data_IF_999069309917
#
_entry.id   IF_999069309917
#
_cell.length_a   1.000
_cell.length_b   1.000
_cell.length_c   1.000
_cell.angle_alpha   90.00
_cell.angle_beta   90.00
_cell.angle_gamma   90.00
#
_symmetry.space_group_name_H-M   'P 1'
#
loop_
_entity.id
_entity.type
_entity.pdbx_description
1 polymer ?
#
# COMPACT_ATOMS: atom_id res chain seq x y z
N UNK A 1 -2.96 -3.15 -27.96
CA UNK A 1 -3.85 -2.10 -27.68
C UNK A 1 -4.41 -2.35 -26.47
N UNK A 2 -3.82 -1.86 -25.53
CA UNK A 2 -4.34 -2.31 -23.75
C UNK A 2 -3.60 -1.70 -23.00
N UNK A 3 -3.57 -0.15 -22.70
CA UNK A 3 -2.91 0.19 -21.27
C UNK A 3 -3.22 1.61 -21.03
N UNK A 4 -4.83 1.17 -21.05
CA UNK A 4 -5.69 2.92 -20.81
C UNK A 4 -6.77 2.95 -19.21
N UNK A 5 -6.37 1.45 -18.82
CA UNK A 5 -7.61 1.07 -17.69
C UNK A 5 -7.29 1.57 -16.73
N UNK A 6 -5.74 1.76 -15.80
CA UNK A 6 -5.06 1.71 -14.39
C UNK A 6 -5.45 3.49 -14.30
N UNK A 7 -5.27 4.29 -14.58
CA UNK A 7 -4.83 5.31 -14.52
C UNK A 7 -6.22 6.42 -13.86
N UNK A 8 -7.69 5.87 -13.89
CA UNK A 8 -8.57 6.55 -13.14
C UNK A 8 -8.76 5.94 -12.10
N UNK A 9 -7.99 5.42 -11.27
CA UNK A 9 -8.18 5.12 -9.51
C UNK A 9 -7.47 5.79 -8.82
N UNK A 10 -6.57 6.48 -9.04
CA UNK A 10 -5.35 7.45 -8.17
C UNK A 10 -5.80 9.35 -8.40
N UNK A 11 -6.79 9.34 -9.44
CA UNK A 11 -7.17 10.50 -9.19
C UNK A 11 -8.21 11.14 -7.83
N UNK A 12 -9.07 10.16 -7.85
CA UNK A 12 -10.43 9.84 -6.89
C UNK A 12 -9.63 9.73 -5.55
N UNK A 13 -8.43 9.26 -4.99
CA UNK A 13 -7.58 9.08 -4.27
C UNK A 13 -7.18 10.62 -3.49
N UNK A 14 -6.56 11.20 -4.12
CA UNK A 14 -5.92 12.19 -4.06
C UNK A 14 -6.99 13.34 -3.50
N UNK A 15 -8.07 13.80 -4.24
CA UNK A 15 -9.35 14.63 -4.56
C UNK A 15 -9.97 13.67 -3.03
N UNK A 16 -10.35 12.90 -3.06
CA UNK A 16 -10.95 12.51 -1.54
C UNK A 16 -10.38 12.30 -0.25
N UNK A 17 -8.94 12.47 -0.53
CA UNK A 17 -7.87 12.90 0.84
C UNK A 17 -8.26 14.35 0.86
N UNK A 18 -7.90 15.09 0.08
CA UNK A 18 -8.01 16.47 -0.15
C UNK A 18 -9.27 16.90 1.06
N UNK A 19 -10.67 16.58 0.31
CA UNK A 19 -11.73 17.10 0.84
C UNK A 19 -12.05 16.36 2.16
N UNK A 20 -11.39 15.15 3.07
CA UNK A 20 -10.71 15.07 4.30
C UNK A 20 -9.88 15.99 5.04
N UNK A 21 -8.87 16.18 4.32
CA UNK A 21 -8.21 17.56 5.12
C UNK A 21 -8.14 18.64 4.75
N UNK A 22 -9.62 19.18 3.61
CA UNK A 22 -10.30 20.39 3.84
C UNK A 22 -10.86 20.38 5.04
N UNK A 23 -11.68 19.58 5.36
CA UNK A 23 -12.87 19.53 6.84
C UNK A 23 -12.17 19.61 7.89
N UNK A 24 -10.73 18.93 8.10
CA UNK A 24 -10.07 18.88 9.52
C UNK A 24 -9.36 20.23 9.31
N UNK A 25 -9.21 21.49 8.43
CA UNK A 25 -8.94 22.75 8.37
C UNK A 25 -7.22 22.43 7.71
N UNK A 26 -6.99 21.26 6.90
CA UNK A 26 -5.87 21.26 6.31
C UNK A 26 -5.20 21.45 4.92
N UNK A 27 -6.30 21.97 4.15
CA UNK A 27 -6.37 21.87 2.68
C UNK A 27 -5.27 23.04 2.36
N UNK A 28 -4.59 22.51 0.82
CA UNK A 28 -3.77 22.69 0.46
C UNK A 28 -3.52 24.63 0.59
N UNK A 29 -4.89 24.80 -0.03
CA UNK A 29 -5.53 26.02 -0.02
C UNK A 29 -5.22 27.07 1.46
N UNK A 30 -5.80 26.59 2.47
CA UNK A 30 -6.18 26.76 3.61
C UNK A 30 -4.30 27.32 4.22
N UNK A 31 -3.77 26.06 4.48
CA UNK A 31 -2.19 26.03 4.71
C UNK A 31 -1.15 26.87 3.85
N UNK A 32 -1.94 27.68 3.00
CA UNK A 32 -0.99 28.51 2.17
C UNK A 32 -1.37 29.93 2.08
N UNK A 33 -3.25 29.99 2.75
CA UNK A 33 -3.62 31.30 3.56
C UNK A 33 -3.33 32.08 4.91
N UNK A 34 -3.20 30.87 5.80
CA UNK A 34 -2.48 31.12 6.84
C UNK A 34 -1.88 31.75 7.20
N UNK A 35 -1.59 32.74 8.59
CA UNK A 35 -0.94 33.18 9.50
C UNK A 35 0.09 32.26 10.11
N UNK A 36 1.38 32.88 11.01
CA UNK A 36 2.02 32.00 11.49
C UNK A 36 1.42 31.50 12.09
N UNK A 37 0.38 32.15 13.17
CA UNK A 37 -0.08 31.06 14.58
C UNK A 37 -1.04 30.26 13.93
N UNK A 38 -2.10 30.86 13.12
CA UNK A 38 -2.94 29.73 12.08
C UNK A 38 -1.78 28.23 11.89
N UNK A 39 -0.70 28.74 11.21
CA UNK A 39 0.08 27.10 10.76
C UNK A 39 0.46 26.44 12.15
N UNK A 40 0.69 27.02 13.35
CA UNK A 40 1.29 26.30 14.47
C UNK A 40 0.48 25.17 14.79
N UNK A 41 -0.52 26.11 15.06
CA UNK A 41 -2.24 25.57 15.21
C UNK A 41 -2.78 24.44 14.27
N UNK A 42 -2.62 24.77 13.42
CA UNK A 42 -2.57 23.43 11.89
C UNK A 42 -1.56 22.61 12.14
N UNK A 43 0.04 22.49 12.51
CA UNK A 43 1.02 21.76 12.49
C UNK A 43 0.51 20.86 14.03
N UNK A 44 0.28 21.56 15.35
CA UNK A 44 -0.36 20.54 16.15
C UNK A 44 -1.24 19.27 15.85
N UNK A 45 -2.29 20.32 15.56
CA UNK A 45 -3.24 19.03 14.62
C UNK A 45 -2.97 18.18 13.51
N UNK A 46 -1.95 18.42 12.89
CA UNK A 46 -1.27 17.38 12.03
C UNK A 46 -0.58 16.26 13.01
N UNK A 47 0.37 16.89 13.86
CA UNK A 47 0.49 16.06 14.56
C UNK A 47 0.44 15.10 15.75
N UNK A 48 -0.79 15.83 16.54
CA UNK A 48 -1.99 14.84 16.81
C UNK A 48 -3.25 13.72 16.10
N UNK A 49 -2.81 13.94 14.94
CA UNK A 49 -3.49 13.18 13.93
C UNK A 49 -2.72 12.10 13.31
N UNK A 50 -1.15 12.57 12.94
CA UNK A 50 0.05 11.30 13.32
C UNK A 50 0.06 10.41 14.27
N UNK A 51 -0.15 10.99 15.66
CA UNK A 51 0.20 9.98 17.00
C UNK A 51 -1.05 9.73 17.01
N UNK A 52 -1.75 9.64 16.56
CA UNK A 52 -3.54 9.12 16.56
C UNK A 52 -3.92 8.44 15.33
N UNK A 53 -2.78 8.01 14.43
CA UNK A 53 -3.47 7.44 13.18
C UNK A 53 -4.36 6.19 12.97
N UNK A 54 -4.20 5.44 13.79
CA UNK A 54 -5.17 4.24 14.39
C UNK A 54 -6.46 4.64 14.43
N UNK A 55 -6.54 5.75 15.27
CA UNK A 55 -8.09 6.14 15.18
C UNK A 55 -8.36 7.18 13.78
N UNK A 56 -7.79 7.20 12.63
CA UNK A 56 -8.28 7.63 11.47
C UNK A 56 -8.85 7.03 10.71
N UNK A 57 -10.15 7.63 10.25
CA UNK A 57 -11.16 6.73 9.50
C UNK A 57 -10.33 5.94 7.84
N UNK A 58 -10.30 4.09 8.22
CA UNK A 58 -9.60 3.67 6.93
C UNK A 58 -10.23 4.35 5.65
N UNK A 59 -10.10 4.39 4.79
CA UNK A 59 -10.74 4.45 3.32
C UNK A 59 -10.68 2.95 2.90
N UNK A 60 -11.59 2.20 2.86
CA UNK A 60 -12.09 0.89 2.09
C UNK A 60 -12.46 1.36 0.93
N UNK A 61 -11.10 1.21 0.08
CA UNK A 61 -11.21 1.43 -1.90
C UNK A 61 -11.80 -0.33 -1.65
N UNK A 62 -13.34 0.10 -2.45
CA UNK A 62 -13.97 -1.30 -3.32
C UNK A 62 -13.01 -1.08 -4.68
N UNK A 63 -11.94 -1.62 -5.00
CA UNK A 63 -11.06 -2.23 -5.87
C UNK A 63 -11.37 -3.48 -6.48
N UNK A 64 -12.39 -3.41 -7.36
CA UNK A 64 -12.66 -4.96 -8.35
C UNK A 64 -11.96 -5.50 -8.95
N UNK A 65 -10.58 -5.47 -8.33
CA UNK A 65 -9.28 -6.34 -8.88
C UNK A 65 -8.31 -6.81 -7.70
N UNK A 66 -8.45 -6.81 -6.61
CA UNK A 66 -8.00 -7.60 -5.50
C UNK A 66 -8.51 -6.80 -4.16
N UNK A 67 -9.03 -7.80 -3.67
CA UNK A 67 -9.42 -7.57 -2.13
C UNK A 67 -8.37 -7.21 -0.90
N UNK A 68 -8.19 -6.31 -1.31
CA UNK A 68 -7.13 -5.69 -0.09
C UNK A 68 -7.70 -5.34 1.03
N UNK A 69 -8.46 -5.92 2.37
CA UNK A 69 -9.06 -6.18 3.28
C UNK A 69 -8.13 -4.76 3.70
N UNK A 70 -6.94 -4.71 3.95
CA UNK A 70 -5.81 -3.31 3.85
C UNK A 70 -6.14 -1.52 3.60
N UNK A 71 -7.06 -1.09 4.41
CA UNK A 71 -7.60 0.16 3.91
C UNK A 71 -6.30 1.06 3.96
N UNK A 72 -6.71 2.07 2.26
CA UNK A 72 -5.26 2.99 2.21
C UNK A 72 -4.97 3.60 3.46
N UNK A 73 -3.65 3.75 4.25
CA UNK A 73 -3.52 4.80 5.09
C UNK A 73 -3.48 6.18 4.48
N UNK A 74 -4.08 7.36 5.60
CA UNK A 74 -3.70 8.28 5.07
C UNK A 74 -2.53 9.18 5.90
N UNK A 75 -1.64 8.42 6.70
CA UNK A 75 -0.35 8.81 7.01
C UNK A 75 0.67 8.81 6.03
N UNK A 76 1.11 8.70 4.45
CA UNK A 76 1.68 9.22 3.48
C UNK A 76 1.24 10.69 3.30
N UNK A 77 0.02 11.06 3.35
CA UNK A 77 -1.08 12.21 2.67
C UNK A 77 -0.94 13.07 4.08
N UNK A 78 -0.87 12.90 5.25
CA UNK A 78 -0.62 13.90 6.53
C UNK A 78 1.17 14.27 6.78
N UNK A 79 1.73 13.32 6.17
CA UNK A 79 3.21 13.71 6.52
C UNK A 79 3.63 14.63 5.52
N UNK A 80 3.15 14.21 4.07
CA UNK A 80 3.37 15.70 3.31
C UNK A 80 2.43 17.08 3.27
N UNK A 81 2.13 16.99 3.94
CA UNK A 81 0.82 17.99 4.65
C UNK A 81 1.94 18.65 5.66
N UNK A 82 2.18 17.58 6.81
CA UNK A 82 3.30 18.73 7.88
C UNK A 82 4.33 18.96 6.98
N UNK A 83 4.65 18.72 6.15
CA UNK A 83 6.00 18.98 5.44
C UNK A 83 5.82 20.38 5.16
N UNK A 84 4.27 20.46 4.49
CA UNK A 84 3.74 21.89 3.33
C UNK A 84 3.94 23.17 4.68
N UNK A 85 3.31 22.84 5.58
CA UNK A 85 2.94 23.43 6.83
C UNK A 85 4.12 24.43 7.65
N UNK A 86 5.20 23.05 7.34
CA UNK A 86 6.76 23.65 8.05
C UNK A 86 7.44 24.46 7.33
N UNK A 87 7.51 24.24 5.88
CA UNK A 87 8.30 24.89 5.18
C UNK A 87 7.23 26.02 5.12
N UNK A 88 6.00 26.17 5.13
CA UNK A 88 5.54 27.91 5.00
C UNK A 88 5.74 28.46 6.64
N UNK A 89 5.80 28.04 7.73
CA UNK A 89 6.21 28.24 8.72
C UNK A 89 7.59 29.00 8.51
N UNK A 90 8.44 28.25 7.93
CA UNK A 90 10.02 28.47 7.93
C UNK A 90 10.16 30.14 7.19
N UNK A 91 9.30 30.07 5.76
CA UNK A 91 9.88 30.91 4.78
C UNK A 91 8.78 32.67 5.54
N UNK A 92 7.46 32.07 6.82
CA UNK A 92 6.89 33.58 7.44
C UNK A 92 7.74 34.03 8.55
N UNK A 93 8.71 33.18 9.05
CA UNK A 93 9.72 33.30 10.13
C UNK A 93 10.76 33.81 10.03
N UNK A 94 11.17 33.79 8.32
CA UNK A 94 12.57 34.40 7.86
C UNK A 94 12.02 35.57 7.43
N UNK A 95 10.77 36.05 6.59
CA UNK A 95 10.07 36.71 6.05
C UNK A 95 10.06 38.16 7.29
N UNK A 96 9.67 37.41 8.83
CA UNK A 96 9.27 38.54 9.77
C UNK A 96 10.62 39.34 10.55
N UNK A 97 12.04 37.87 10.60
CA UNK A 97 13.25 38.18 10.90
C UNK A 97 13.71 39.54 9.99
N UNK A 98 13.57 39.18 8.47
CA UNK A 98 14.03 40.27 8.03
C UNK A 98 13.88 41.57 7.57
N UNK A 99 12.24 41.21 8.16
CA UNK A 99 11.32 42.88 8.16
C UNK A 99 12.39 43.39 9.27
N UNK A 100 12.15 42.67 10.05
CA UNK A 100 12.56 43.41 11.94
C UNK A 100 13.87 43.85 11.69
N UNK A 101 14.93 42.98 11.01
CA UNK A 101 15.84 43.68 10.74
C UNK A 101 16.18 44.62 10.13
N UNK A 102 15.65 45.29 8.35
CA UNK A 102 15.22 46.22 7.63
C UNK A 102 14.47 47.54 8.95
N UNK A 103 14.00 47.30 9.68
CA UNK A 103 12.96 47.47 10.57
C UNK A 103 14.24 48.52 12.00
N UNK A 104 15.21 47.73 12.39
CA UNK A 104 16.21 47.76 13.29
C UNK A 104 17.49 49.15 12.30
N UNK A 105 17.69 48.52 10.76
CA UNK A 105 18.70 49.00 9.86
C UNK A 105 18.21 50.26 9.64
N UNK A 106 16.39 50.73 9.85
CA UNK A 106 16.13 52.14 9.23
C UNK A 106 16.58 52.91 10.59
N UNK A 107 16.18 52.29 11.47
CA UNK A 107 16.35 53.49 12.87
C UNK A 107 18.01 53.95 13.19
N UNK A 108 18.93 53.83 12.24
CA UNK A 108 20.28 53.77 12.72
C UNK A 108 20.34 54.81 11.58
N UNK A 109 21.23 56.07 12.17
CA UNK A 109 21.44 57.46 11.17
C UNK A 109 22.55 57.08 9.82
N UNK A 110 21.88 57.62 9.36
CA UNK A 110 22.23 57.88 7.79
C UNK A 110 23.83 57.70 7.74
N UNK A 111 24.39 56.81 7.01
CA UNK A 111 26.27 56.85 6.52
C UNK A 111 26.38 55.67 5.71
N UNK A 112 27.49 55.55 5.33
CA UNK A 112 28.15 54.48 4.84
C UNK A 112 27.63 52.94 5.83
N UNK A 113 28.24 52.87 6.61
CA UNK A 113 27.95 51.57 8.03
C UNK A 113 26.47 50.90 7.67
N UNK A 114 25.14 52.01 7.50
CA UNK A 114 24.00 51.75 7.35
C UNK A 114 23.76 50.86 5.60
N UNK A 115 24.58 51.64 5.38
CA UNK A 115 24.00 51.26 3.26
C UNK A 115 24.75 49.71 3.11
N UNK A 116 26.16 49.67 4.17
CA UNK A 116 26.72 48.47 4.08
C UNK A 116 25.80 47.12 5.17
N UNK A 117 25.17 47.65 6.16
CA UNK A 117 24.40 46.65 6.50
C UNK A 117 22.68 46.41 5.30
N UNK A 118 22.54 47.06 5.04
CA UNK A 118 21.44 47.12 3.64
C UNK A 118 21.85 46.07 2.42
N UNK A 119 23.29 46.11 2.18
CA UNK A 119 23.99 45.37 1.35
C UNK A 119 23.97 44.06 1.94
N UNK A 120 24.23 44.20 2.45
CA UNK A 120 24.50 42.68 3.31
C UNK A 120 23.43 41.86 3.52
N UNK A 121 22.27 42.86 3.91
CA UNK A 121 21.43 41.66 4.44
C UNK A 121 20.45 41.49 3.29
N UNK A 122 20.73 42.20 2.08
CA UNK A 122 20.06 42.10 0.66
C UNK A 122 20.58 41.01 -0.30
N UNK A 123 21.82 40.75 0.40
CA UNK A 123 22.87 39.56 -0.16
C UNK A 123 22.63 38.34 0.44
N UNK A 124 22.52 38.47 1.90
CA UNK A 124 21.92 37.43 2.88
C UNK A 124 20.45 37.07 1.98
N UNK A 125 19.86 37.71 1.97
CA UNK A 125 18.04 37.07 1.57
C UNK A 125 18.23 36.54 0.33
N UNK A 126 19.09 37.15 -1.01
CA UNK A 126 18.94 36.55 -1.99
C UNK A 126 19.35 35.11 -1.71
N UNK A 127 21.08 34.82 -0.94
CA UNK A 127 21.45 33.66 -0.65
C UNK A 127 20.87 32.68 0.05
N UNK A 128 19.61 32.99 0.70
CA UNK A 128 18.74 32.40 1.42
C UNK A 128 17.68 31.86 0.07
N UNK A 129 17.03 32.93 -0.54
CA UNK A 129 16.03 32.33 -1.50
C UNK A 129 16.70 31.60 -2.27
N UNK A 130 17.87 31.44 -2.51
CA UNK A 130 18.88 30.42 -3.56
C UNK A 130 18.88 29.24 -3.03
N UNK A 131 19.05 29.26 -1.85
CA UNK A 131 19.34 27.56 -1.18
C UNK A 131 18.07 27.30 -0.65
N UNK A 132 17.24 27.86 -0.41
CA UNK A 132 15.25 27.25 -0.63
C UNK A 132 15.39 26.68 -1.59
N UNK A 133 15.14 27.56 -2.58
CA UNK A 133 15.21 27.09 -3.83
C UNK A 133 16.30 25.48 -4.11
N UNK A 134 16.93 25.56 -4.26
CA UNK A 134 17.76 24.39 -4.51
C UNK A 134 17.90 23.35 -3.48
N UNK A 135 17.48 23.17 -2.34
CA UNK A 135 16.72 22.54 -1.14
C UNK A 135 15.44 21.64 -1.37
N UNK A 136 14.59 22.75 -1.58
CA UNK A 136 13.39 22.74 -2.26
C UNK A 136 13.87 21.34 -3.77
N UNK A 137 14.26 21.81 -4.84
CA UNK A 137 14.54 21.36 -5.80
C UNK A 137 14.65 20.06 -5.33
N UNK A 138 16.02 19.34 -4.52
CA UNK A 138 16.49 17.83 -4.39
C UNK A 138 15.24 17.70 -3.38
N UNK A 139 14.84 17.70 -2.85
CA UNK A 139 13.83 17.11 -2.07
C UNK A 139 12.65 17.38 -2.33
N UNK A 140 12.50 17.31 -3.76
CA UNK A 140 11.27 17.43 -4.53
C UNK A 140 11.38 15.93 -5.55
N UNK A 141 12.91 16.34 -5.98
CA UNK A 141 13.49 15.08 -6.89
C UNK A 141 13.05 13.51 -5.97
N UNK A 142 13.94 13.45 -4.84
CA UNK A 142 13.91 12.36 -3.92
C UNK A 142 12.41 11.84 -3.26
N UNK A 143 11.82 12.76 -3.24
CA UNK A 143 10.14 12.50 -2.79
C UNK A 143 9.97 11.57 -4.18
N UNK A 144 10.40 12.04 -5.58
CA UNK A 144 9.39 11.49 -6.83
C UNK A 144 10.23 10.14 -6.43
N UNK A 145 11.33 9.86 -6.68
CA UNK A 145 12.14 9.03 -6.38
C UNK A 145 11.82 7.94 -5.58
N UNK A 146 11.26 7.98 -4.12
CA UNK A 146 11.43 7.12 -2.96
C UNK A 146 9.69 6.85 -3.20
N UNK A 147 8.72 7.52 -4.17
CA UNK A 147 7.15 7.67 -4.01
C UNK A 147 7.35 5.93 -5.52
N UNK A 148 8.30 6.50 -6.51
CA UNK A 148 8.54 5.38 -7.70
C UNK A 148 9.06 4.19 -7.01
N UNK A 149 9.69 4.39 -6.34
CA UNK A 149 10.50 2.79 -5.69
C UNK A 149 9.61 2.02 -4.57
N UNK A 150 8.60 2.72 -3.94
CA UNK A 150 7.60 2.11 -3.09
C UNK A 150 6.69 1.48 -4.16
N UNK A 151 6.14 2.23 -5.29
CA UNK A 151 5.52 1.76 -6.37
C UNK A 151 6.02 0.70 -6.88
N UNK A 152 6.77 0.48 -7.34
CA UNK A 152 7.62 -0.79 -7.82
C UNK A 152 7.85 -2.01 -6.56
N UNK A 153 8.11 -1.63 -5.53
CA UNK A 153 7.80 -3.24 -4.49
C UNK A 153 6.64 -3.23 -4.33
N UNK A 154 5.62 -2.35 -4.59
CA UNK A 154 4.14 -2.65 -4.36
C UNK A 154 3.99 -4.06 -5.55
N UNK A 155 3.82 -3.06 -6.54
CA UNK A 155 3.97 -4.39 -8.04
C UNK A 155 4.61 -5.29 -7.97
N UNK A 156 6.01 -5.30 -7.48
CA UNK A 156 6.83 -6.62 -7.28
C UNK A 156 6.04 -7.69 -6.37
N UNK A 157 5.26 -7.19 -5.54
CA UNK A 157 4.89 -7.86 -4.03
C UNK A 157 3.18 -8.94 -5.05
N UNK A 158 2.76 -7.91 -5.45
CA UNK A 158 1.72 -7.79 -6.08
C UNK A 158 1.54 -9.06 -7.12
N UNK A 159 2.60 -9.10 -8.18
CA UNK A 159 3.14 -9.78 -8.99
C UNK A 159 3.45 -11.41 -8.32
N UNK A 160 4.21 -11.44 -7.26
CA UNK A 160 4.71 -12.36 -6.66
C UNK A 160 3.29 -13.28 -5.76
N UNK A 161 2.78 -12.40 -5.24
CA UNK A 161 1.30 -12.73 -4.76
C UNK A 161 0.54 -13.81 -5.98
N UNK A 162 0.47 -13.53 -6.95
CA UNK A 162 -0.07 -13.84 -7.73
C UNK A 162 0.68 -14.97 -8.25
N UNK A 163 2.26 -14.90 -8.60
CA UNK A 163 2.66 -15.87 -8.98
C UNK A 163 2.55 -17.22 -8.02
N UNK A 164 2.42 -17.02 -6.91
CA UNK A 164 1.96 -17.80 -5.64
C UNK A 164 0.81 -18.64 -5.65
N UNK A 165 -0.12 -17.67 -5.61
CA UNK A 165 -1.16 -17.99 -5.67
C UNK A 165 -1.51 -18.77 -6.68
N UNK A 166 -1.37 -18.49 -8.02
CA UNK A 166 -1.61 -19.55 -9.39
C UNK A 166 -0.80 -20.92 -9.20
N UNK A 167 0.29 -20.97 -8.44
CA UNK A 167 0.93 -22.27 -8.18
C UNK A 167 0.21 -22.90 -7.09
N UNK A 168 -0.24 -22.43 -5.63
CA UNK A 168 -0.95 -23.23 -4.72
C UNK A 168 -2.44 -23.81 -6.06
N UNK A 169 -3.40 -22.53 -6.88
CA UNK A 169 -4.38 -23.38 -7.24
C UNK A 169 -4.39 -24.46 -8.56
N UNK A 170 -3.30 -24.46 -9.16
CA UNK A 170 -2.78 -25.90 -9.93
C UNK A 170 -2.41 -26.51 -8.85
N UNK A 171 -1.88 -26.44 -8.68
CA UNK A 171 -1.59 -27.82 -7.44
C UNK A 171 -3.27 -27.85 -6.83
N UNK A 172 -3.98 -27.61 -6.20
CA UNK A 172 -5.42 -27.45 -5.77
C UNK A 172 -6.63 -28.08 -6.94
N UNK A 173 -5.93 -27.76 -8.18
CA UNK A 173 -6.97 -28.13 -9.45
C UNK A 173 -6.94 -29.75 -10.17
N UNK A 174 -5.41 -29.67 -9.84
CA UNK A 174 -4.92 -31.20 -10.36
C UNK A 174 -4.81 -32.25 -9.78
N UNK A 175 -4.82 -32.61 -8.28
CA UNK A 175 -4.52 -33.41 -7.70
C UNK A 175 -5.83 -33.63 -6.77
N UNK A 176 -7.07 -32.72 -6.88
CA UNK A 176 -8.09 -33.22 -5.70
C UNK A 176 -9.07 -33.22 -6.21
N UNK A 177 -9.69 -33.50 -7.61
CA UNK A 177 -11.14 -33.58 -7.58
C UNK A 177 -11.27 -35.00 -7.96
N UNK A 178 -10.65 -36.16 -8.14
CA UNK A 178 -11.04 -37.49 -7.88
C UNK A 178 -10.99 -37.76 -6.60
N UNK A 179 -10.47 -37.71 -5.69
CA UNK A 179 -10.50 -38.50 -4.01
C UNK A 179 -11.40 -37.37 -3.61
N UNK A 180 -11.82 -35.62 -3.66
CA UNK A 180 -12.80 -35.29 -3.11
C UNK A 180 -14.23 -35.95 -3.43
N UNK A 181 -14.58 -35.94 -4.76
CA UNK A 181 -15.63 -36.76 -4.98
C UNK A 181 -16.04 -38.06 -4.43
N UNK A 182 -15.13 -38.91 -4.57
CA UNK A 182 -14.79 -40.45 -3.99
C UNK A 182 -15.06 -40.24 -2.45
N UNK A 183 -14.35 -39.21 -1.90
CA UNK A 183 -14.97 -38.80 0.09
C UNK A 183 -16.26 -38.41 0.10
N UNK A 184 -16.63 -37.69 -0.98
CA UNK A 184 -18.03 -37.19 -0.81
C UNK A 184 -19.25 -38.11 -0.74
N UNK A 185 -18.70 -39.14 -1.85
CA UNK A 185 -19.86 -40.19 -2.19
C UNK A 185 -19.58 -41.54 -0.73
N UNK A 186 -18.29 -41.51 -0.29
CA UNK A 186 -18.37 -42.21 0.48
C UNK A 186 -18.66 -42.01 1.93
N UNK A 187 -18.69 -40.91 2.47
CA UNK A 187 -19.66 -40.24 3.29
C UNK A 187 -20.86 -40.39 3.26
N UNK A 188 -21.82 -40.07 2.08
CA UNK A 188 -22.85 -40.31 1.68
C UNK A 188 -23.45 -41.47 1.91
N UNK A 189 -22.67 -42.99 1.60
CA UNK A 189 -23.11 -43.92 1.68
C UNK A 189 -22.91 -44.53 3.10
N UNK A 190 -21.75 -43.84 3.95
CA UNK A 190 -21.91 -43.97 5.31
C UNK A 190 -22.90 -43.36 5.80
N UNK A 191 -23.35 -42.41 5.74
CA UNK A 191 -24.68 -41.75 6.07
C UNK A 191 -25.97 -42.77 5.41
N UNK A 192 -26.44 -43.37 4.74
CA UNK A 192 -27.28 -43.82 4.04
C UNK A 192 -27.60 -45.35 4.79
N UNK A 193 -26.02 -45.91 5.44
CA UNK A 193 -25.69 -47.19 5.84
C UNK A 193 -26.41 -47.17 7.49
N UNK A 194 -25.85 -46.06 8.11
CA UNK A 194 -26.50 -46.00 9.04
C UNK A 194 -27.89 -45.66 9.54
N UNK A 195 -28.60 -44.72 8.78
CA UNK A 195 -30.17 -44.16 8.58
C UNK A 195 -30.86 -45.65 8.66
N UNK A 196 -30.31 -46.64 7.32
CA UNK A 196 -30.53 -47.96 6.93
C UNK A 196 -30.61 -49.19 8.49
N UNK A 197 -29.47 -48.81 9.09
CA UNK A 197 -29.44 -49.49 10.52
C UNK A 197 -30.61 -49.12 11.46
N UNK A 198 -30.58 -47.76 11.45
CA UNK A 198 -32.09 -47.39 12.50
C UNK A 198 -33.65 -47.55 11.69
N UNK A 199 -33.75 -47.69 10.52
CA UNK A 199 -34.95 -48.25 10.13
C UNK A 199 -35.05 -49.70 10.19
N UNK A 200 -33.99 -50.45 10.68
CA UNK A 200 -34.55 -51.87 10.55
C UNK A 200 -34.46 -52.75 8.96
N UNK A 201 -34.54 -52.17 8.04
CA UNK A 201 -34.37 -52.45 6.98
C UNK A 201 -32.98 -53.18 6.51
N UNK A 202 -33.05 -54.72 6.20
CA UNK A 202 -31.58 -55.15 6.04
C UNK A 202 -31.03 -54.98 4.51
N UNK A 203 -29.98 -54.10 4.71
CA UNK A 203 -29.24 -53.57 3.68
C UNK A 203 -28.58 -54.62 2.75
N UNK A 204 -29.09 -54.69 1.37
CA UNK A 204 -29.08 -55.18 0.16
C UNK A 204 -26.74 -55.54 -0.08
N UNK A 205 -27.11 -56.94 0.02
CA UNK A 205 -25.35 -57.80 -0.08
C UNK A 205 -24.70 -56.66 -1.59
N UNK A 206 -25.66 -56.75 -2.32
CA UNK A 206 -25.12 -55.54 -3.14
C UNK A 206 -24.72 -53.96 -2.81
N UNK A 207 -25.14 -53.53 -2.23
CA UNK A 207 -25.03 -52.02 -1.49
C UNK A 207 -23.54 -52.34 -0.98
N UNK A 208 -23.12 -53.51 -0.11
CA UNK A 208 -22.45 -54.10 0.81
C UNK A 208 -20.98 -54.32 -0.24
N UNK A 209 -21.13 -55.05 -1.05
CA UNK A 209 -20.68 -55.58 -2.16
C UNK A 209 -19.57 -54.77 -3.07
N UNK A 210 -20.79 -53.21 -3.48
CA UNK A 210 -20.46 -52.27 -4.09
C UNK A 210 -19.81 -51.34 -3.39
N UNK A 211 -19.96 -51.27 -2.44
CA UNK A 211 -19.41 -50.13 -1.10
C UNK A 211 -17.69 -50.68 -0.57
N UNK A 212 -17.69 -52.05 -0.55
CA UNK A 212 -15.96 -52.47 -0.79
C UNK A 212 -15.30 -52.18 -2.24
N UNK A 213 -16.16 -52.68 -3.33
CA UNK A 213 -15.20 -52.62 -4.62
C UNK A 213 -14.94 -51.17 -4.65
N UNK A 214 -15.92 -49.78 -4.12
CA UNK A 214 -15.27 -48.61 -4.27
C UNK A 214 -14.21 -48.61 -3.38
N UNK A 215 -14.12 -48.81 -2.18
CA UNK A 215 -13.43 -48.50 -1.18
C UNK A 215 -11.96 -49.36 -1.60
N UNK A 216 -11.86 -50.60 -2.01
CA UNK A 216 -10.65 -51.30 -2.58
C UNK A 216 -10.49 -50.74 -3.42
N UNK A 217 -10.48 -49.74 -4.82
CA UNK A 217 -10.55 -48.97 -5.95
C UNK A 217 -9.87 -47.83 -5.05
N UNK A 218 -10.01 -46.81 -4.33
CA UNK A 218 -9.75 -46.02 -3.61
C UNK A 218 -8.62 -46.83 -2.98
N UNK A 219 -8.26 -47.46 -2.04
CA UNK A 219 -6.95 -47.95 -1.52
C UNK A 219 -5.56 -48.56 -2.75
N UNK A 220 -6.51 -49.04 -3.94
CA UNK A 220 -5.85 -49.50 -4.89
C UNK A 220 -5.07 -48.13 -5.33
N UNK A 221 -5.70 -46.70 -6.26
CA UNK A 221 -5.26 -45.82 -6.46
C UNK A 221 -4.21 -44.95 -5.50
N UNK A 222 -4.10 -44.80 -3.96
CA UNK A 222 -3.26 -44.70 -3.18
C UNK A 222 -1.91 -45.33 -2.85
N UNK A 223 -1.60 -46.64 -3.09
CA UNK A 223 -0.64 -47.13 -3.41
C UNK A 223 -0.05 -47.07 -4.86
N UNK A 224 -0.40 -46.91 -5.92
CA UNK A 224 -0.51 -46.79 -6.96
C UNK A 224 0.64 -44.99 -7.16
N UNK A 225 0.38 -44.09 -6.67
CA UNK A 225 1.06 -42.73 -6.55
C UNK A 225 2.33 -43.14 -5.97
N UNK A 226 2.77 -43.97 -4.85
CA UNK A 226 3.95 -44.43 -4.15
C UNK A 226 4.84 -44.59 -4.80
N UNK A 227 4.93 -45.19 -6.02
CA UNK A 227 5.38 -46.29 -6.89
C UNK A 227 6.25 -45.59 -8.31
N UNK A 228 5.87 -44.54 -8.65
CA UNK A 228 6.55 -43.60 -9.49
C UNK A 228 7.64 -42.97 -8.99
N UNK A 229 9.02 -43.28 -8.97
CA UNK A 229 9.80 -42.96 -8.94
C UNK A 229 10.04 -41.62 -9.17
N UNK A 230 10.46 -40.32 -9.10
CA UNK A 230 11.11 -39.18 -9.55
C UNK A 230 12.07 -39.26 -10.74
N UNK A 231 12.07 -39.22 -11.48
CA UNK A 231 12.67 -39.19 -12.56
C UNK A 231 13.10 -37.57 -12.84
N UNK A 232 14.06 -37.49 -12.04
CA UNK A 232 15.13 -36.25 -11.80
C UNK A 232 15.08 -35.51 -13.20
N UNK A 233 14.64 -34.49 -13.67
CA UNK A 233 14.80 -33.93 -14.62
C UNK A 233 15.82 -32.50 -14.39
N UNK A 234 16.68 -32.68 -14.19
CA UNK A 234 17.45 -31.57 -14.11
C UNK A 234 17.73 -30.65 -14.86
N UNK A 235 17.91 -29.27 -14.60
CA UNK A 235 17.44 -28.05 -15.44
C UNK A 235 19.01 -28.34 -16.47
N UNK A 236 19.10 -28.84 -17.58
CA UNK A 236 20.40 -28.30 -18.65
C UNK A 236 20.64 -27.02 -18.57
N UNK A 237 21.31 -26.29 -18.05
CA UNK A 237 22.19 -25.19 -18.36
C UNK A 237 23.10 -25.43 -19.14
N UNK A 238 23.34 -25.35 -19.97
CA UNK A 238 24.53 -25.23 -21.12
C UNK A 238 23.81 -23.91 -22.38
N UNK A 239 24.27 -23.02 -22.55
CA UNK A 239 24.47 -22.30 -23.91
C UNK A 239 24.83 -20.61 -23.58
N UNK A 240 26.39 -20.47 -23.01
CA UNK A 240 26.93 -18.97 -23.09
C UNK A 240 27.50 -18.97 -24.40
N UNK A 241 27.18 -18.48 -25.34
CA UNK A 241 28.52 -18.45 -26.19
C UNK A 241 29.26 -17.03 -26.08
N UNK A 242 30.54 -17.05 -26.13
CA UNK A 242 31.28 -15.89 -25.80
C UNK A 242 31.45 -15.35 -26.97
#
# INVERSE_FOLDING_TARGET
MGLHAQVTGLWNFAEMAERVLEGMGLGSAQIKAADLQGLEATLDRVNDAIEHVDQLPRMTFKTWVVSAEEGVSLLPVLLQRKRLIVDRLNELRSEQKISGLRELIDRLPQGDERQALVDQLDELERQSVESEAAVRAVASEESALQFQRERDLALLKIQLSERRWSYRSKLLARDAIAPMIGAILLVGLAVTLVVAMFLGTTVSELISNSFLIVLGYFFGQTTERRSQPESAGGPSGQDVRI
#
